data_IF_980397731996
#
_entry.id   IF_980397731996
#
_cell.length_a   1.000
_cell.length_b   1.000
_cell.length_c   1.000
_cell.angle_alpha   90.00
_cell.angle_beta   90.00
_cell.angle_gamma   90.00
#
_symmetry.space_group_name_H-M   'P 1'
#
loop_
_entity.id
_entity.type
_entity.pdbx_description
1 polymer ?
#
# COMPACT_ATOMS: atom_id res chain seq x y z
N UNK A 1 -6.35 -15.75 -27.54
CA UNK A 1 -5.62 -14.76 -26.52
C UNK A 1 -4.37 -14.24 -27.80
N UNK A 2 -4.60 -13.06 -27.37
CA UNK A 2 -4.03 -12.23 -28.57
C UNK A 2 -2.54 -12.43 -28.33
N UNK A 3 -1.32 -12.34 -29.31
CA UNK A 3 -0.24 -12.22 -29.70
C UNK A 3 0.56 -12.05 -28.62
N UNK A 4 0.32 -10.08 -28.25
CA UNK A 4 0.78 -9.77 -27.32
C UNK A 4 0.61 -9.90 -26.15
N UNK A 5 -0.55 -10.29 -25.46
CA UNK A 5 -1.00 -11.01 -24.03
C UNK A 5 -0.21 -11.95 -23.80
N UNK A 6 -0.05 -13.03 -24.83
CA UNK A 6 0.74 -14.24 -24.96
C UNK A 6 2.44 -14.08 -24.50
N UNK A 7 3.00 -13.06 -25.28
CA UNK A 7 4.16 -12.60 -24.69
C UNK A 7 4.36 -11.55 -23.38
N UNK A 8 3.56 -11.12 -23.03
CA UNK A 8 3.47 -10.51 -21.59
C UNK A 8 3.27 -11.69 -20.78
N UNK A 9 3.00 -12.91 -20.86
CA UNK A 9 2.58 -13.85 -19.71
C UNK A 9 3.88 -14.74 -19.65
N UNK A 10 5.10 -14.82 -21.14
CA UNK A 10 6.25 -15.38 -21.18
C UNK A 10 6.90 -14.35 -20.68
N UNK A 11 6.89 -13.39 -20.71
CA UNK A 11 7.87 -12.48 -19.87
C UNK A 11 7.70 -12.45 -18.30
N UNK A 12 6.58 -12.22 -18.15
CA UNK A 12 6.27 -12.33 -16.94
C UNK A 12 7.05 -13.73 -16.12
N UNK A 13 6.32 -14.36 -16.66
CA UNK A 13 6.92 -16.18 -15.96
C UNK A 13 8.56 -16.11 -16.05
N UNK A 14 9.25 -15.43 -17.15
CA UNK A 14 10.61 -15.75 -17.10
C UNK A 14 11.27 -14.80 -16.39
N UNK A 15 10.78 -13.89 -16.34
CA UNK A 15 11.58 -12.29 -15.55
C UNK A 15 10.91 -11.95 -14.51
N UNK A 16 9.37 -12.45 -13.93
CA UNK A 16 8.87 -11.30 -12.87
C UNK A 16 9.32 -12.84 -11.74
N UNK A 17 9.31 -12.28 -10.50
CA UNK A 17 9.10 -13.12 -9.48
C UNK A 17 7.40 -13.75 -8.88
N UNK A 18 7.70 -14.93 -8.91
CA UNK A 18 5.68 -15.39 -8.59
C UNK A 18 6.12 -14.34 -6.75
N UNK A 19 7.34 -14.70 -5.92
CA UNK A 19 6.71 -14.85 -4.26
C UNK A 19 5.75 -15.00 -3.76
N UNK A 20 4.95 -13.94 -3.19
CA UNK A 20 3.60 -14.36 -2.26
C UNK A 20 2.50 -13.54 -3.29
N UNK A 21 2.72 -13.17 -4.91
CA UNK A 21 1.28 -12.73 -5.39
C UNK A 21 0.66 -13.90 -5.93
N UNK A 22 -0.83 -13.53 -5.56
CA UNK A 22 -1.62 -13.96 -6.37
C UNK A 22 -2.17 -13.45 -7.22
N UNK A 23 -2.42 -14.43 -8.20
CA UNK A 23 -3.58 -13.72 -9.83
C UNK A 23 -4.53 -13.92 -9.28
N UNK A 24 -5.74 -13.73 -9.68
CA UNK A 24 -7.33 -13.65 -9.52
C UNK A 24 -7.75 -14.52 -10.13
N UNK A 25 -7.13 -14.62 -11.57
CA UNK A 25 -7.32 -15.08 -12.66
C UNK A 25 -6.48 -16.52 -13.29
N UNK A 26 -6.68 -17.02 -13.75
CA UNK A 26 -5.50 -18.54 -14.50
C UNK A 26 -6.07 -18.78 -16.18
N UNK A 27 -5.07 -18.16 -17.07
CA UNK A 27 -4.28 -17.33 -16.78
C UNK A 27 -4.35 -15.92 -16.30
N UNK A 28 -3.01 -14.93 -15.86
CA UNK A 28 -3.67 -13.96 -14.90
C UNK A 28 -4.32 -12.81 -16.23
N UNK A 29 -5.03 -11.96 -15.91
CA UNK A 29 -5.67 -11.01 -16.77
C UNK A 29 -4.85 -9.54 -16.96
N UNK A 30 -4.49 -9.34 -18.37
CA UNK A 30 -4.00 -7.98 -18.40
C UNK A 30 -5.04 -6.73 -18.45
N UNK A 31 -4.12 -5.78 -18.40
CA UNK A 31 -5.27 -4.56 -18.42
C UNK A 31 -4.11 -3.49 -18.46
N UNK A 32 -5.07 -2.59 -19.82
CA UNK A 32 -4.50 -1.71 -20.55
C UNK A 32 -4.36 -0.34 -19.90
N UNK A 33 -5.85 -0.20 -19.63
CA UNK A 33 -6.62 1.46 -19.06
C UNK A 33 -7.61 0.71 -18.10
N UNK A 34 -7.90 2.30 -17.56
CA UNK A 34 -8.96 2.43 -16.67
C UNK A 34 -9.60 3.50 -16.21
N UNK A 35 -10.86 3.67 -15.56
CA UNK A 35 -11.47 5.03 -15.77
C UNK A 35 -12.35 4.58 -14.73
N UNK A 36 -12.76 5.32 -13.83
CA UNK A 36 -13.83 5.45 -12.39
C UNK A 36 -13.57 4.14 -11.77
N UNK A 37 -14.86 3.24 -12.07
CA UNK A 37 -14.30 2.11 -11.29
C UNK A 37 -14.00 0.81 -12.22
N UNK A 38 -13.69 1.46 -13.36
CA UNK A 38 -13.39 0.00 -14.47
C UNK A 38 -11.91 0.24 -14.48
N UNK A 39 -11.40 -0.85 -15.10
CA UNK A 39 -10.64 -1.50 -16.00
C UNK A 39 -11.00 -1.82 -17.23
N UNK A 40 -9.97 -2.10 -17.97
CA UNK A 40 -10.10 -2.17 -19.38
C UNK A 40 -8.64 -2.82 -19.80
N UNK A 41 -9.59 -4.20 -20.27
CA UNK A 41 -8.45 -5.15 -21.16
C UNK A 41 -8.03 -4.79 -22.89
N UNK A 42 -7.33 -5.82 -23.09
CA UNK A 42 -6.41 -5.17 -24.71
C UNK A 42 -7.87 -4.96 -25.57
N UNK A 43 -8.67 -5.49 -25.45
CA UNK A 43 -10.23 -5.63 -26.20
C UNK A 43 -10.59 -4.49 -26.32
N UNK A 44 -10.07 -3.10 -24.69
CA UNK A 44 -11.25 -1.74 -24.21
C UNK A 44 -12.25 -2.82 -23.59
N UNK A 45 -12.51 -4.10 -23.13
CA UNK A 45 -13.62 -4.58 -22.74
C UNK A 45 -13.41 -4.25 -21.36
N UNK A 46 -14.69 -3.78 -20.69
CA UNK A 46 -14.68 -3.27 -19.36
C UNK A 46 -15.05 -4.26 -18.32
N UNK A 47 -14.21 -3.73 -17.30
CA UNK A 47 -14.36 -4.63 -15.86
C UNK A 47 -14.70 -3.95 -15.02
N UNK A 48 -16.04 -4.18 -14.51
CA UNK A 48 -15.91 -3.58 -13.33
C UNK A 48 -14.70 -3.90 -12.18
N UNK A 49 -14.06 -3.00 -11.84
CA UNK A 49 -13.46 -3.63 -10.63
C UNK A 49 -14.13 -3.39 -8.59
N UNK A 50 -14.30 -4.45 -8.27
CA UNK A 50 -14.74 -4.50 -6.42
C UNK A 50 -13.60 -4.20 -6.05
N UNK A 51 -12.59 -4.53 -6.26
CA UNK A 51 -11.53 -4.61 -5.03
C UNK A 51 -10.91 -3.31 -4.92
N UNK A 52 -10.77 -2.38 -6.14
CA UNK A 52 -10.09 -1.06 -6.27
C UNK A 52 -8.90 -0.82 -5.27
N UNK A 53 -8.01 -1.97 -5.98
CA UNK A 53 -7.10 -2.00 -5.29
C UNK A 53 -6.74 -1.90 -3.42
N UNK A 54 -7.66 -2.69 -2.79
CA UNK A 54 -7.70 -3.22 -1.77
C UNK A 54 -8.22 -1.06 -0.97
N UNK A 55 -9.25 -0.90 -1.80
CA UNK A 55 -9.84 0.98 -1.11
C UNK A 55 -8.79 1.64 -1.34
N UNK A 56 -7.23 1.41 -1.82
CA UNK A 56 -6.60 2.59 -2.08
C UNK A 56 -7.21 3.32 -3.39
N UNK A 57 -7.91 3.32 -4.50
CA UNK A 57 -8.54 3.86 -5.35
C UNK A 57 -10.05 4.70 -5.05
N UNK A 58 -10.02 4.86 -3.67
CA UNK A 58 -11.45 5.18 -3.33
C UNK A 58 -12.16 6.21 -3.89
N UNK A 59 -11.33 6.98 -4.77
CA UNK A 59 -12.18 8.13 -5.58
C UNK A 59 -11.80 7.70 -7.01
N UNK A 60 -11.83 7.15 -7.50
CA UNK A 60 -12.07 6.23 -8.84
C UNK A 60 -10.82 6.05 -9.38
N UNK A 61 -10.45 5.38 -10.23
CA UNK A 61 -9.35 5.62 -11.46
C UNK A 61 -9.55 7.02 -12.26
N UNK A 62 -7.97 7.71 -12.35
CA UNK A 62 -8.00 8.59 -12.85
C UNK A 62 -8.61 9.75 -12.76
N UNK A 63 -9.03 10.40 -11.51
CA UNK A 63 -9.85 10.92 -11.18
C UNK A 63 -8.76 12.60 -11.50
N UNK A 64 -9.79 13.12 -12.13
CA UNK A 64 -9.22 14.88 -13.18
C UNK A 64 -8.58 15.62 -11.98
N UNK A 65 -9.12 15.65 -10.78
CA UNK A 65 -8.71 16.74 -9.78
C UNK A 65 -7.62 15.88 -9.13
N UNK A 66 -7.57 14.88 -8.96
CA UNK A 66 -6.24 14.42 -8.35
C UNK A 66 -5.34 14.33 -9.25
N UNK A 67 -5.34 13.89 -10.15
CA UNK A 67 -4.31 13.50 -11.69
C UNK A 67 -3.28 15.31 -11.94
N UNK A 68 -4.47 16.48 -11.81
CA UNK A 68 -4.10 17.26 -12.28
C UNK A 68 -3.45 18.27 -11.51
N UNK A 69 -3.21 17.98 -9.35
CA UNK A 69 -2.99 18.71 -8.77
C UNK A 69 -1.48 17.94 -8.45
N UNK A 70 -1.38 16.39 -8.92
CA UNK A 70 -0.39 15.44 -9.26
C UNK A 70 0.58 16.13 -10.11
N UNK A 71 -0.08 16.85 -11.54
CA UNK A 71 0.73 16.79 -12.22
C UNK A 71 1.47 18.36 -12.49
N UNK A 72 1.27 18.89 -11.38
CA UNK A 72 1.41 20.52 -10.87
C UNK A 72 2.14 20.16 -10.24
N UNK A 73 2.41 18.97 -9.25
CA UNK A 73 3.28 18.57 -8.00
C UNK A 73 4.88 18.65 -8.68
N UNK A 74 4.13 17.54 -9.58
CA UNK A 74 5.69 16.78 -10.41
C UNK A 74 6.44 18.02 -10.77
N UNK A 75 5.94 18.76 -11.60
CA UNK A 75 6.29 19.88 -12.32
C UNK A 75 7.11 20.75 -11.80
N UNK A 76 6.20 21.15 -10.25
CA UNK A 76 6.61 21.99 -9.69
C UNK A 76 8.01 21.26 -8.46
N UNK A 77 8.01 20.80 -7.86
CA UNK A 77 9.18 19.77 -6.52
C UNK A 77 8.04 18.65 -6.77
N UNK A 78 8.90 17.85 -7.49
CA UNK A 78 8.58 15.90 -7.33
C UNK A 78 9.23 16.02 -6.33
N UNK A 79 10.26 16.00 -5.59
CA UNK A 79 11.19 15.12 -4.81
C UNK A 79 11.87 16.13 -3.67
N UNK A 80 12.03 15.76 -2.62
CA UNK A 80 13.22 16.90 -1.42
C UNK A 80 13.33 15.45 -0.54
N UNK A 81 14.61 16.08 -0.02
CA UNK A 81 15.43 14.90 0.99
C UNK A 81 14.75 15.16 2.45
N UNK A 82 14.26 14.09 3.08
CA UNK A 82 13.78 14.11 4.30
C UNK A 82 14.17 15.18 5.53
N UNK A 83 15.57 16.13 4.83
CA UNK A 83 16.30 17.10 5.56
C UNK A 83 15.52 18.13 5.42
N UNK A 84 14.81 18.24 4.70
CA UNK A 84 13.94 19.57 4.04
C UNK A 84 12.60 19.92 4.69
N UNK A 85 12.22 20.63 4.54
CA UNK A 85 10.78 20.90 4.68
C UNK A 85 10.00 20.45 3.20
N UNK A 86 8.87 19.92 3.06
CA UNK A 86 7.93 20.48 1.83
C UNK A 86 6.69 20.62 2.34
N UNK A 87 6.16 21.95 1.85
CA UNK A 87 5.06 22.85 2.25
C UNK A 87 3.78 21.59 2.75
N UNK A 88 3.36 20.96 1.49
CA UNK A 88 2.41 20.20 1.06
C UNK A 88 2.60 18.87 1.94
N UNK A 89 3.42 18.91 2.31
CA UNK A 89 3.60 17.21 3.41
C UNK A 89 3.14 17.64 5.12
N UNK A 90 3.29 19.24 5.02
CA UNK A 90 3.37 19.59 6.38
C UNK A 90 1.98 20.52 6.76
N UNK A 91 1.36 20.85 5.61
CA UNK A 91 -0.07 21.11 5.86
C UNK A 91 -0.93 20.20 5.77
N UNK A 92 -0.53 18.89 5.17
CA UNK A 92 -1.44 17.57 5.13
C UNK A 92 -1.29 17.09 6.49
N UNK A 93 -0.20 16.96 7.43
CA UNK A 93 0.21 16.77 8.76
C UNK A 93 -1.18 17.76 9.83
N UNK A 94 -1.18 18.87 9.58
CA UNK A 94 -1.62 20.03 10.06
C UNK A 94 -2.91 19.56 10.01
N UNK A 95 -3.28 19.13 8.83
CA UNK A 95 -5.22 19.10 8.68
C UNK A 95 -5.62 17.53 9.51
N UNK A 96 -4.35 16.75 9.41
CA UNK A 96 -4.74 15.49 10.17
C UNK A 96 -4.83 15.25 11.48
N UNK A 97 -3.98 16.28 12.02
CA UNK A 97 -4.06 16.70 13.96
C UNK A 97 -4.68 17.42 13.97
N UNK A 98 -5.27 18.46 13.56
CA UNK A 98 -6.61 19.35 13.80
C UNK A 98 -7.50 18.32 13.62
N UNK A 99 -8.08 17.63 13.12
CA UNK A 99 -9.16 16.42 12.42
C UNK A 99 -9.12 15.81 13.72
N UNK A 100 -8.18 14.89 14.04
CA UNK A 100 -8.08 13.80 15.46
C UNK A 100 -8.46 14.94 16.82
N UNK A 101 -7.81 16.20 17.02
CA UNK A 101 -7.80 17.13 17.48
C UNK A 101 -9.02 17.37 18.24
N UNK A 102 -9.88 17.95 17.12
CA UNK A 102 -11.32 18.30 17.10
C UNK A 102 -12.54 16.97 17.15
N UNK A 103 -11.93 16.20 16.92
CA UNK A 103 -13.80 15.24 16.68
C UNK A 103 -13.23 14.02 18.01
N UNK A 104 -11.88 13.89 18.04
CA UNK A 104 -11.32 12.74 19.22
C UNK A 104 -10.43 13.28 20.80
N UNK A 105 -10.41 14.48 20.48
CA UNK A 105 -9.80 15.36 22.04
C UNK A 105 -7.88 14.81 21.85
N UNK A 106 -7.70 14.08 20.61
CA UNK A 106 -6.53 13.54 20.18
C UNK A 106 -5.40 14.19 19.68
N UNK A 107 -4.63 14.82 20.51
CA UNK A 107 -3.28 15.52 20.22
C UNK A 107 -2.31 14.86 19.79
N UNK A 108 -1.56 15.05 18.27
CA UNK A 108 -0.68 13.98 18.08
C UNK A 108 0.56 14.71 17.13
N UNK A 109 1.00 13.96 16.30
CA UNK A 109 2.02 14.38 15.01
C UNK A 109 1.92 12.92 14.08
N UNK A 110 2.09 13.31 12.96
CA UNK A 110 2.16 12.58 11.52
C UNK A 110 3.67 12.19 11.21
N UNK A 111 3.47 11.13 11.24
CA UNK A 111 4.73 10.29 10.62
C UNK A 111 4.12 9.56 9.21
N UNK A 112 4.89 10.12 8.13
CA UNK A 112 4.66 9.92 6.46
C UNK A 112 6.07 8.59 6.16
N UNK A 113 5.24 7.28 5.47
CA UNK A 113 6.23 6.48 5.10
C UNK A 113 5.46 6.39 3.57
N UNK A 114 6.53 5.26 3.01
CA UNK A 114 5.85 4.77 1.23
C UNK A 114 5.36 3.56 1.39
N UNK A 115 4.46 3.15 2.42
CA UNK A 115 3.62 2.06 2.50
C UNK A 115 3.40 1.30 3.87
N UNK A 116 1.81 0.97 4.10
CA UNK A 116 1.33 0.39 5.21
C UNK A 116 2.39 -0.24 5.65
N UNK A 117 2.96 -1.19 5.20
CA UNK A 117 3.88 -2.40 6.19
C UNK A 117 5.48 -1.57 6.84
N UNK A 118 5.74 -0.36 6.06
CA UNK A 118 6.76 0.17 6.47
C UNK A 118 6.12 1.15 8.15
N UNK A 119 5.17 2.19 7.59
CA UNK A 119 3.77 2.45 8.80
C UNK A 119 4.04 1.71 10.03
N UNK A 120 3.42 0.71 9.98
CA UNK A 120 3.43 -0.66 10.87
C UNK A 120 4.97 -0.97 11.69
N UNK A 121 5.86 -1.26 10.49
CA UNK A 121 7.49 -1.05 11.51
C UNK A 121 7.87 -0.05 11.87
N UNK A 122 7.28 1.18 11.42
CA UNK A 122 8.10 2.40 12.10
C UNK A 122 7.19 2.70 13.87
N UNK A 123 5.75 1.59 13.48
CA UNK A 123 4.98 2.14 14.54
C UNK A 123 5.71 0.96 15.42
N UNK A 124 5.87 -0.39 15.16
CA UNK A 124 6.64 -0.81 16.19
C UNK A 124 8.01 -0.27 17.12
N UNK A 125 8.44 0.21 15.95
CA UNK A 125 9.79 1.12 16.75
C UNK A 125 9.65 1.65 17.60
N UNK A 126 8.53 2.80 17.17
CA UNK A 126 7.98 3.53 18.19
C UNK A 126 7.78 3.22 19.46
N UNK A 127 6.34 2.46 19.44
CA UNK A 127 5.90 1.57 20.67
C UNK A 127 6.76 1.23 21.75
N UNK A 128 8.03 0.56 20.84
CA UNK A 128 9.20 -0.56 21.86
C UNK A 128 9.76 0.71 22.72
N UNK A 129 10.60 2.22 21.90
CA UNK A 129 11.48 2.75 22.21
C UNK A 129 10.20 3.20 23.21
N UNK A 130 9.38 4.09 23.04
CA UNK A 130 8.46 4.43 24.33
C UNK A 130 7.77 3.62 25.50
N UNK A 131 8.06 2.22 25.25
CA UNK A 131 7.09 1.48 26.35
C UNK A 131 8.38 0.59 27.28
N UNK A 132 9.62 0.80 26.31
CA UNK A 132 10.54 -0.42 26.47
C UNK A 132 10.65 -1.73 26.84
N UNK A 133 8.75 -2.34 25.86
CA UNK A 133 8.22 -3.48 25.60
C UNK A 133 8.28 -4.21 24.77
N UNK A 134 8.52 -5.47 24.15
CA UNK A 134 8.99 -6.09 23.30
C UNK A 134 8.11 -6.99 22.63
N UNK A 135 7.21 -7.74 23.19
CA UNK A 135 6.00 -8.10 23.04
C UNK A 135 5.15 -7.56 22.44
N UNK A 136 4.11 -8.13 21.50
CA UNK A 136 3.22 -7.17 20.99
C UNK A 136 1.93 -8.62 21.00
N UNK A 137 0.88 -7.83 20.40
CA UNK A 137 0.14 -8.73 20.19
C UNK A 137 -1.09 -8.25 19.25
N UNK A 138 -1.45 -9.11 18.16
CA UNK A 138 -2.41 -8.61 17.26
C UNK A 138 -3.59 -9.64 16.80
N UNK A 139 -5.12 -9.37 16.54
CA UNK A 139 -5.84 -10.22 16.08
C UNK A 139 -6.10 -10.77 15.08
N UNK A 140 -6.04 -11.93 15.50
CA UNK A 140 -6.45 -13.33 14.44
C UNK A 140 -7.29 -12.59 12.46
N UNK A 141 -6.81 -12.85 12.10
CA UNK A 141 -7.38 -12.83 10.54
C UNK A 141 -6.96 -10.93 9.90
N UNK A 142 -5.74 -10.33 11.25
CA UNK A 142 -5.20 -9.65 10.84
C UNK A 142 -4.14 -9.25 9.95
N UNK A 143 -4.05 -8.22 9.06
CA UNK A 143 -2.91 -7.60 7.82
C UNK A 143 -2.44 -6.69 8.35
N UNK A 144 -1.02 -6.96 8.18
CA UNK A 144 -0.16 -5.72 8.79
C UNK A 144 0.87 -5.73 7.62
N UNK A 145 1.18 -6.30 6.97
CA UNK A 145 1.99 -6.44 5.51
C UNK A 145 3.19 -7.28 5.69
N UNK A 146 3.68 -7.41 4.44
CA UNK A 146 4.79 -8.59 4.16
C UNK A 146 6.40 -8.10 4.35
N UNK A 147 6.85 -6.98 5.39
CA UNK A 147 8.28 -6.93 5.57
C UNK A 147 8.22 -7.94 6.85
N UNK A 148 9.46 -8.37 7.63
CA UNK A 148 9.92 -9.25 8.48
C UNK A 148 8.86 -8.66 9.78
N UNK A 149 9.19 -7.49 10.35
CA UNK A 149 8.10 -7.20 11.53
C UNK A 149 6.68 -6.92 11.36
N UNK A 150 6.15 -6.68 10.22
CA UNK A 150 5.13 -6.61 9.59
C UNK A 150 4.34 -8.15 9.51
N UNK A 151 5.11 -9.04 9.09
CA UNK A 151 4.62 -10.42 8.93
C UNK A 151 4.36 -11.08 10.18
N UNK A 152 5.39 -10.37 11.24
CA UNK A 152 5.14 -11.66 12.15
C UNK A 152 4.03 -10.88 13.16
N UNK A 153 3.26 -10.19 12.81
CA UNK A 153 1.89 -9.94 13.30
C UNK A 153 0.81 -9.88 12.45
N UNK A 154 1.24 -10.12 11.05
CA UNK A 154 0.08 -10.37 10.04
C UNK A 154 -0.26 -12.15 10.39
N UNK A 155 -1.36 -12.39 10.56
CA UNK A 155 -2.10 -13.64 11.04
C UNK A 155 -2.08 -14.47 10.18
N UNK A 156 -2.28 -14.52 8.76
CA UNK A 156 -2.10 -14.93 7.43
C UNK A 156 -1.18 -15.74 7.18
N UNK A 157 -1.32 -17.40 7.06
CA UNK A 157 -0.26 -18.47 6.75
C UNK A 157 0.46 -18.31 5.57
N UNK A 158 -0.55 -17.94 4.57
CA UNK A 158 0.27 -17.72 3.46
C UNK A 158 1.44 -16.74 2.84
N UNK A 159 1.20 -15.75 4.08
CA UNK A 159 2.76 -14.52 3.63
C UNK A 159 3.51 -14.84 4.88
N UNK A 160 3.18 -16.23 5.33
CA UNK A 160 4.36 -16.55 6.49
C UNK A 160 5.30 -17.75 5.81
N UNK A 161 4.79 -18.51 4.62
CA UNK A 161 4.87 -19.91 4.39
C UNK A 161 6.10 -19.68 3.78
N UNK A 162 7.08 -20.93 4.66
CA UNK A 162 8.63 -20.73 4.22
C UNK A 162 9.63 -19.98 4.14
N UNK A 163 9.03 -18.94 4.72
CA UNK A 163 10.10 -17.54 5.14
C UNK A 163 11.03 -17.64 6.39
N UNK A 164 10.78 -18.66 7.07
CA UNK A 164 11.66 -19.17 8.12
C UNK A 164 10.61 -18.63 9.46
N UNK A 165 11.40 -18.44 10.95
CA UNK A 165 10.66 -18.11 11.94
C UNK A 165 10.87 -16.53 11.77
N UNK A 166 9.45 -16.12 12.00
CA UNK A 166 9.52 -14.92 12.56
C UNK A 166 9.20 -14.86 13.75
N UNK A 167 9.54 -12.99 14.45
CA UNK A 167 9.62 -13.04 16.16
C UNK A 167 8.59 -13.63 16.58
N UNK A 168 9.70 -14.58 17.81
CA UNK A 168 8.65 -15.38 18.81
C UNK A 168 7.95 -14.32 19.94
N UNK A 169 7.70 -12.83 19.84
CA UNK A 169 7.16 -12.27 20.76
C UNK A 169 6.31 -11.11 19.97
N UNK A 170 5.78 -12.36 19.02
CA UNK A 170 4.55 -11.55 18.29
C UNK A 170 3.12 -12.68 18.38
N UNK A 171 2.15 -12.21 19.18
CA UNK A 171 1.27 -12.74 19.37
C UNK A 171 -0.39 -12.71 19.11
#
# INVERSE_FOLDING_TARGET
>A
MNQKIIEILEKNNRYCSHGDTVNYADPPKVFEDCEGSFLFDENNTPYLDWQMWYSAVNFGYKNKRLSDVLHKQVDKLPQLASQYLHKEKVDLAEIICKYMEEKYGVKGRVHFNVGGAQAVEDSLKVVRNHTGKTHQFAFMGGYHGRTLGASAITSSYRYRRRFGNFSDRAH
#
